data_IF_913173459198
#
_entry.id   IF_913173459198
#
_cell.length_a   1.000
_cell.length_b   1.000
_cell.length_c   1.000
_cell.angle_alpha   90.00
_cell.angle_beta   90.00
_cell.angle_gamma   90.00
#
_symmetry.space_group_name_H-M   'P 1'
#
loop_
_entity.id
_entity.type
_entity.pdbx_description
1 polymer ?
#
# COMPACT_ATOMS: atom_id res chain seq x y z
N UNK A 1 13.80 -8.87 1.69
CA UNK A 1 13.88 -9.59 0.68
C UNK A 1 13.43 -9.36 -0.12
N UNK A 2 13.87 -9.44 -1.43
CA UNK A 2 12.84 -8.75 -2.68
C UNK A 2 11.99 -10.30 -3.48
N UNK A 3 10.39 -9.89 -3.73
CA UNK A 3 9.83 -10.65 -4.42
C UNK A 3 9.32 -10.03 -5.54
N UNK A 4 8.92 -11.09 -6.16
CA UNK A 4 8.55 -11.71 -7.56
C UNK A 4 7.85 -10.30 -8.26
N UNK A 5 6.49 -9.64 -7.32
CA UNK A 5 5.63 -8.75 -7.26
C UNK A 5 6.85 -7.43 -7.47
N UNK A 6 7.81 -7.36 -6.81
CA UNK A 6 8.57 -6.18 -6.90
C UNK A 6 9.50 -5.99 -8.65
N UNK A 7 9.85 -6.83 -8.79
CA UNK A 7 10.57 -6.71 -10.51
C UNK A 7 9.87 -7.14 -11.50
N UNK A 8 8.24 -7.73 -11.25
CA UNK A 8 7.67 -7.46 -12.59
C UNK A 8 6.53 -6.67 -12.48
N UNK A 9 6.94 -5.44 -12.87
CA UNK A 9 6.80 -3.85 -13.13
C UNK A 9 5.25 -3.60 -14.28
N UNK A 10 5.56 -4.36 -15.47
CA UNK A 10 4.93 -4.27 -16.95
C UNK A 10 3.52 -5.02 -16.99
N UNK A 11 3.12 -5.52 -15.79
CA UNK A 11 1.04 -6.16 -16.00
C UNK A 11 0.90 -6.28 -15.16
N UNK A 12 -0.34 -6.00 -14.96
CA UNK A 12 -1.99 -6.23 -14.75
C UNK A 12 -1.62 -6.95 -12.99
N UNK A 13 -1.67 -6.62 -11.78
CA UNK A 13 -2.32 -7.43 -10.74
C UNK A 13 -3.10 -8.53 -10.39
N UNK A 14 -3.94 -8.20 -11.76
CA UNK A 14 -5.39 -8.62 -12.31
C UNK A 14 -5.03 -10.28 -12.92
N UNK A 15 -3.68 -9.98 -13.95
CA UNK A 15 -3.35 -11.00 -15.38
C UNK A 15 -2.30 -12.30 -14.31
N UNK A 16 -2.00 -12.34 -12.78
CA UNK A 16 -1.63 -13.28 -11.94
C UNK A 16 -2.82 -14.02 -10.56
N UNK A 17 -4.07 -13.85 -11.35
CA UNK A 17 -4.80 -14.23 -10.46
C UNK A 17 -5.12 -13.63 -9.15
N UNK A 18 -4.55 -12.24 -8.95
CA UNK A 18 -5.13 -11.74 -7.99
C UNK A 18 -4.83 -11.43 -6.75
N UNK A 19 -4.43 -13.02 -6.08
CA UNK A 19 -3.90 -13.46 -4.43
C UNK A 19 -2.41 -14.01 -4.73
N UNK A 20 -1.87 -13.41 -4.14
CA UNK A 20 -0.66 -13.90 -3.42
C UNK A 20 0.77 -13.21 -3.85
N UNK A 21 0.58 -12.48 -4.77
CA UNK A 21 1.66 -12.26 -5.78
C UNK A 21 2.85 -11.63 -5.12
N UNK A 22 2.77 -11.02 -3.59
CA UNK A 22 4.00 -10.14 -2.83
C UNK A 22 4.04 -11.07 -1.93
N UNK A 23 2.89 -12.31 -1.07
CA UNK A 23 2.97 -13.00 -0.23
C UNK A 23 3.19 -14.62 0.18
N UNK A 24 3.10 -14.97 -1.01
CA UNK A 24 3.62 -16.40 -1.49
C UNK A 24 4.85 -16.27 -1.29
N UNK A 25 6.05 -15.96 -1.86
CA UNK A 25 7.30 -16.27 -1.57
C UNK A 25 7.84 -16.21 -0.36
N UNK A 26 7.47 -15.47 0.48
CA UNK A 26 7.12 -14.82 2.29
C UNK A 26 6.77 -15.99 2.90
N UNK A 27 5.38 -16.17 2.39
CA UNK A 27 4.32 -17.61 3.05
C UNK A 27 5.72 -19.08 2.89
N UNK A 28 6.25 -18.97 1.41
CA UNK A 28 6.95 -20.49 1.45
C UNK A 28 8.77 -20.50 2.10
N UNK A 29 9.18 -18.99 2.68
CA UNK A 29 9.81 -19.25 3.66
C UNK A 29 9.70 -19.19 4.55
N UNK A 30 8.73 -18.53 5.37
CA UNK A 30 8.04 -19.35 6.60
C UNK A 30 7.99 -20.65 6.90
N UNK A 31 7.27 -21.33 5.99
CA UNK A 31 7.37 -22.85 5.86
C UNK A 31 8.30 -23.20 5.92
N UNK A 32 9.07 -23.42 5.66
CA UNK A 32 10.55 -23.61 5.04
C UNK A 32 11.90 -23.41 6.36
N UNK A 33 10.80 -22.62 7.04
CA UNK A 33 11.99 -21.49 8.39
C UNK A 33 13.19 -21.01 8.00
N UNK A 34 13.45 -20.87 6.41
CA UNK A 34 14.24 -19.77 6.28
C UNK A 34 13.90 -18.39 6.71
N UNK A 35 12.73 -17.78 6.78
CA UNK A 35 12.77 -16.46 7.99
C UNK A 35 11.67 -16.54 8.73
N UNK A 36 11.66 -16.46 10.16
CA UNK A 36 11.48 -16.53 11.32
C UNK A 36 9.71 -15.78 11.34
N UNK A 37 9.69 -14.27 10.58
CA UNK A 37 8.56 -13.75 10.77
C UNK A 37 8.08 -12.89 9.41
N UNK A 38 6.96 -12.59 9.18
CA UNK A 38 7.27 -11.65 7.57
C UNK A 38 6.26 -10.72 8.05
N UNK A 39 6.71 -9.17 7.67
CA UNK A 39 5.54 -8.33 8.10
C UNK A 39 4.93 -7.71 6.86
N UNK A 40 3.71 -7.51 6.65
CA UNK A 40 2.55 -7.29 5.52
C UNK A 40 1.79 -5.82 5.70
N UNK A 41 1.72 -5.24 5.33
CA UNK A 41 0.60 -4.21 5.19
C UNK A 41 -0.77 -5.25 5.20
N UNK A 42 -1.63 -4.70 6.25
CA UNK A 42 -3.40 -6.38 6.31
C UNK A 42 -3.89 -6.11 5.18
N UNK A 43 -3.66 -5.15 4.69
CA UNK A 43 -5.01 -4.21 3.41
C UNK A 43 -4.13 -5.39 1.64
N UNK A 44 -3.05 -6.02 1.87
CA UNK A 44 -2.62 -6.86 0.73
C UNK A 44 -2.95 -8.34 0.97
N UNK A 45 -3.01 -8.41 2.27
CA UNK A 45 -2.87 -10.26 2.65
C UNK A 45 -4.53 -10.44 1.64
N UNK A 46 -3.94 -11.99 1.65
CA UNK A 46 -4.81 -12.63 1.68
C UNK A 46 -6.30 -13.32 2.33
N UNK A 47 -7.69 -13.22 2.16
CA UNK A 47 -8.29 -13.83 2.53
C UNK A 47 -7.83 -15.18 3.50
N UNK A 48 -7.65 -16.13 2.80
CA UNK A 48 -7.30 -17.54 3.27
C UNK A 48 -5.22 -17.73 3.31
N UNK A 49 -4.85 -18.56 4.68
CA UNK A 49 -3.73 -18.99 4.51
C UNK A 49 -3.56 -19.94 4.08
N UNK A 50 -2.34 -20.59 3.95
CA UNK A 50 -1.67 -21.62 3.24
C UNK A 50 -1.89 -22.24 5.30
N UNK A 51 -1.63 -23.70 5.24
CA UNK A 51 -2.15 -24.49 6.11
C UNK A 51 -0.67 -24.42 7.09
N UNK A 52 -0.27 -24.31 8.42
CA UNK A 52 0.66 -23.74 9.06
C UNK A 52 0.73 -22.75 9.24
N UNK A 53 0.19 -21.26 8.88
CA UNK A 53 0.40 -19.89 9.11
C UNK A 53 -0.68 -19.44 9.60
N UNK A 54 -0.71 -18.12 9.93
CA UNK A 54 -1.77 -17.41 10.59
C UNK A 54 -0.79 -15.93 10.77
N UNK A 55 -1.84 -15.30 11.13
CA UNK A 55 -1.57 -13.63 11.44
C UNK A 55 -1.48 -13.75 12.93
N UNK A 56 -0.29 -13.76 13.64
CA UNK A 56 0.09 -13.72 14.59
C UNK A 56 0.12 -12.28 15.41
N UNK A 57 0.06 -11.23 14.81
CA UNK A 57 0.14 -9.77 15.53
C UNK A 57 -0.40 -8.94 14.23
N UNK A 58 -1.42 -8.30 14.62
CA UNK A 58 -1.48 -6.86 14.35
C UNK A 58 -1.14 -5.73 14.82
N UNK A 59 -0.34 -4.76 14.47
CA UNK A 59 0.17 -3.20 15.03
C UNK A 59 -1.01 -2.24 15.00
N UNK A 60 -0.93 -1.61 16.19
CA UNK A 60 -1.68 -0.37 16.18
C UNK A 60 -1.36 0.33 14.91
N UNK A 61 -2.86 0.75 14.92
CA UNK A 61 -3.27 1.26 13.18
C UNK A 61 -2.84 2.67 12.87
N UNK A 62 -2.32 3.13 12.24
CA UNK A 62 -1.65 4.15 11.54
C UNK A 62 -2.44 4.94 10.55
N UNK A 63 -2.25 6.17 10.11
CA UNK A 63 -3.22 7.21 9.76
C UNK A 63 -4.02 6.52 8.56
N UNK A 64 -5.45 6.33 7.98
CA UNK A 64 -5.64 5.10 7.29
C UNK A 64 -6.00 6.06 5.97
N UNK A 65 -6.11 7.67 5.73
CA UNK A 65 -6.11 8.37 4.45
C UNK A 65 -5.24 7.74 3.27
N UNK A 66 -6.30 8.04 2.38
CA UNK A 66 -5.09 8.26 0.93
C UNK A 66 -4.65 9.53 1.04
N UNK A 67 -3.69 9.74 0.05
CA UNK A 67 -2.98 11.08 0.06
C UNK A 67 -2.93 11.21 -1.49
N UNK A 68 -3.20 12.39 -1.99
CA UNK A 68 -2.82 13.27 -3.43
C UNK A 68 -1.77 13.50 -2.62
N UNK A 69 -0.41 12.93 -3.98
CA UNK A 69 0.81 13.74 -3.63
C UNK A 69 1.32 14.38 -5.01
N UNK A 70 1.42 15.59 -4.91
CA UNK A 70 1.99 16.54 -6.37
C UNK A 70 3.60 16.86 -5.85
N UNK A 71 3.85 18.02 -6.82
CA UNK A 71 5.44 18.43 -6.51
C UNK A 71 4.52 20.47 -6.86
N UNK A 72 3.23 20.38 -7.30
CA UNK A 72 2.56 21.77 -7.57
C UNK A 72 1.87 22.25 -6.10
N UNK A 73 1.18 21.40 -5.84
CA UNK A 73 0.51 21.48 -4.21
C UNK A 73 -0.78 21.71 -4.68
N UNK A 74 -1.20 21.50 -6.32
CA UNK A 74 -2.62 21.13 -6.58
C UNK A 74 -3.60 20.44 -6.37
N UNK A 75 -4.82 20.72 -5.65
CA UNK A 75 -5.66 20.05 -5.06
C UNK A 75 -6.34 18.71 -6.14
N UNK A 76 -6.98 17.65 -5.62
CA UNK A 76 -7.15 16.64 -6.70
C UNK A 76 -8.33 17.27 -7.50
N UNK A 77 -9.63 17.94 -6.80
CA UNK A 77 -10.89 18.83 -7.49
C UNK A 77 -10.05 19.76 -8.81
N UNK A 78 -8.81 20.28 -8.24
CA UNK A 78 -8.36 21.62 -8.77
C UNK A 78 -6.91 21.43 -10.35
N UNK A 79 -6.88 19.62 -10.49
CA UNK A 79 -5.54 19.25 -11.51
C UNK A 79 -6.88 19.43 -12.72
N UNK A 80 -5.85 20.02 -14.06
CA UNK A 80 -5.95 20.58 -14.94
C UNK A 80 -6.55 19.05 -16.06
N UNK A 81 -7.47 19.44 -16.65
CA UNK A 81 -8.15 18.39 -17.65
C UNK A 81 -6.83 17.64 -18.52
N UNK A 82 -7.18 16.19 -17.95
CA UNK A 82 -5.85 15.40 -18.68
C UNK A 82 -5.03 15.43 -18.19
N UNK A 83 -4.62 15.81 -16.68
CA UNK A 83 -3.37 15.79 -15.61
C UNK A 83 -3.29 14.06 -15.75
N UNK A 84 -2.40 13.63 -15.74
CA UNK A 84 -2.39 12.09 -15.22
C UNK A 84 -2.07 12.14 -14.37
N UNK A 85 -2.63 10.90 -13.40
CA UNK A 85 -2.91 10.36 -12.19
C UNK A 85 -2.18 9.38 -11.99
N UNK A 86 -1.16 8.92 -11.15
CA UNK A 86 -0.34 7.49 -10.97
C UNK A 86 -1.20 6.73 -9.95
N UNK A 87 -1.85 5.72 -10.16
CA UNK A 87 -2.05 4.72 -9.28
C UNK A 87 -2.36 3.45 -10.16
N UNK A 88 -2.15 1.96 -9.02
CA UNK A 88 -2.43 0.90 -9.53
C UNK A 88 -3.37 0.10 -8.94
N UNK A 89 -4.31 0.98 -8.37
CA UNK A 89 -5.09 0.83 -7.71
C UNK A 89 -7.04 1.12 -8.42
N UNK A 90 -7.63 -0.12 -8.37
CA UNK A 90 -8.74 0.51 -9.42
C UNK A 90 -10.10 0.98 -8.55
N UNK A 91 -10.14 1.28 -6.90
CA UNK A 91 -10.27 1.47 -5.92
C UNK A 91 -9.95 3.23 -6.09
N UNK A 92 -9.01 3.35 -6.22
CA UNK A 92 -8.36 5.13 -5.92
C UNK A 92 -8.42 5.43 -7.51
N UNK A 93 -8.78 4.81 -8.68
CA UNK A 93 -9.09 5.39 -10.25
C UNK A 93 -10.30 5.64 -9.85
N UNK A 94 -11.55 4.58 -8.98
CA UNK A 94 -12.77 5.31 -9.63
C UNK A 94 -13.46 6.15 -8.45
N UNK A 95 -12.52 6.71 -7.11
CA UNK A 95 -12.67 7.68 -6.57
C UNK A 95 -12.25 8.68 -6.95
N UNK A 96 -11.02 8.77 -7.81
CA UNK A 96 -10.45 9.76 -7.83
C UNK A 96 -11.15 10.72 -9.21
N UNK A 97 -11.60 9.92 -9.93
CA UNK A 97 -12.35 9.79 -11.41
C UNK A 97 -13.74 10.68 -10.63
N UNK A 98 -14.34 10.48 -9.55
CA UNK A 98 -15.35 10.76 -8.72
C UNK A 98 -14.84 12.20 -8.99
N UNK A 99 -14.22 12.57 -8.33
CA UNK A 99 -14.10 13.95 -7.30
C UNK A 99 -13.00 14.76 -8.59
N UNK A 100 -12.63 14.05 -9.81
CA UNK A 100 -11.87 14.86 -10.77
C UNK A 100 -11.89 13.92 -12.19
N UNK A 101 -13.64 13.85 -13.11
CA UNK A 101 -13.87 13.01 -13.74
C UNK A 101 -12.85 13.15 -15.75
N UNK A 102 -11.69 14.70 -15.11
CA UNK A 102 -11.06 14.88 -16.19
C UNK A 102 -9.52 14.44 -15.80
N UNK A 103 -9.39 13.90 -15.25
CA UNK A 103 -8.03 13.25 -14.89
C UNK A 103 -7.83 12.27 -15.61
N UNK A 104 -6.46 11.67 -16.43
CA UNK A 104 -6.13 10.84 -16.98
C UNK A 104 -5.74 9.68 -15.98
N UNK A 105 -5.31 8.24 -16.04
CA UNK A 105 -5.28 7.31 -14.89
C UNK A 105 -3.78 6.33 -15.63
N UNK A 106 -2.61 6.58 -15.40
CA UNK A 106 -2.14 5.98 -15.20
C UNK A 106 -1.00 4.81 -14.66
N UNK A 107 -0.99 3.50 -14.76
CA UNK A 107 -0.31 2.68 -14.08
C UNK A 107 1.05 3.07 -13.51
N UNK A 108 0.71 2.74 -12.01
CA UNK A 108 2.13 3.47 -11.35
C UNK A 108 2.11 2.12 -10.45
N UNK A 109 3.60 1.48 -10.88
CA UNK A 109 4.21 0.14 -9.63
C UNK A 109 5.77 0.89 -8.98
N UNK A 110 6.18 -0.11 -8.49
CA UNK A 110 7.23 0.10 -7.33
C UNK A 110 6.83 0.50 -6.09
N UNK A 111 7.83 0.69 -5.30
CA UNK A 111 7.92 0.87 -3.89
C UNK A 111 7.30 2.57 -3.58
N UNK A 112 6.87 3.42 -2.47
CA UNK A 112 6.88 4.32 -2.32
C UNK A 112 8.08 5.31 -2.87
N UNK A 113 9.59 5.29 -2.60
CA UNK A 113 10.62 5.96 -2.94
C UNK A 113 10.57 6.05 -4.46
N UNK A 114 10.49 5.09 -4.98
CA UNK A 114 10.11 4.51 -6.61
C UNK A 114 8.78 5.33 -7.10
N UNK A 115 8.24 5.64 -6.62
CA UNK A 115 6.44 6.34 -7.00
C UNK A 115 7.07 7.90 -7.05
N UNK A 116 7.50 8.47 -5.89
CA UNK A 116 7.25 9.78 -5.50
C UNK A 116 8.81 10.17 -6.73
N UNK A 117 9.89 8.97 -6.77
CA UNK A 117 10.86 9.68 -7.82
C UNK A 117 10.13 9.95 -9.21
N UNK A 118 9.67 8.66 -10.03
CA UNK A 118 8.40 8.99 -10.68
C UNK A 118 7.55 10.25 -10.99
N UNK A 119 7.49 10.81 -9.99
CA UNK A 119 6.85 11.75 -9.92
C UNK A 119 7.52 13.25 -10.13
N UNK A 120 8.57 13.21 -9.45
CA UNK A 120 9.75 14.29 -9.10
C UNK A 120 10.36 14.30 -10.56
N UNK A 121 10.33 13.19 -11.56
CA UNK A 121 10.77 13.26 -12.71
C UNK A 121 9.65 13.71 -14.04
N UNK A 122 8.76 13.87 -13.70
CA UNK A 122 6.93 14.54 -14.45
C UNK A 122 6.64 13.47 -15.36
N UNK A 123 6.83 12.47 -14.60
CA UNK A 123 6.48 11.16 -15.39
C UNK A 123 4.93 11.03 -15.47
N UNK A 124 4.13 11.64 -13.67
CA UNK A 124 2.92 12.02 -13.16
C UNK A 124 2.61 13.67 -12.99
N UNK A 125 1.59 13.83 -13.08
CA UNK A 125 0.99 15.20 -12.93
C UNK A 125 0.85 15.19 -10.86
N UNK A 126 0.59 14.13 -11.06
CA UNK A 126 -0.09 13.39 -9.39
C UNK A 126 0.22 12.05 -9.09
N UNK A 127 0.24 11.64 -7.88
CA UNK A 127 0.37 9.61 -7.38
C UNK A 127 -0.93 10.08 -6.42
N UNK A 128 -1.36 8.89 -6.20
CA UNK A 128 -1.92 8.37 -5.13
C UNK A 128 -1.35 7.13 -3.94
N UNK A 129 -0.60 7.89 -2.97
CA UNK A 129 -0.38 6.90 -2.13
C UNK A 129 -1.38 6.68 -0.62
N UNK A 130 -0.72 5.88 0.30
CA UNK A 130 -1.29 5.62 1.49
C UNK A 130 -0.34 6.22 2.31
N UNK A 131 -0.88 7.43 3.33
CA UNK A 131 -0.13 8.35 4.79
C UNK A 131 0.86 7.28 5.62
N UNK A 132 0.03 6.24 6.17
CA UNK A 132 1.16 5.17 6.74
C UNK A 132 2.17 5.13 5.94
N UNK A 133 1.95 4.90 5.07
CA UNK A 133 3.26 4.48 3.85
C UNK A 133 4.67 5.65 3.72
N UNK A 134 3.64 7.03 3.90
CA UNK A 134 4.70 8.21 3.81
C UNK A 134 5.28 8.46 5.15
N UNK A 135 4.51 8.63 5.94
CA UNK A 135 4.97 8.70 7.60
C UNK A 135 5.87 7.69 7.65
N UNK A 136 5.93 6.20 7.84
CA UNK A 136 6.70 5.47 8.26
C UNK A 136 8.38 5.81 7.41
N UNK A 137 8.14 6.13 6.28
CA UNK A 137 9.88 6.50 5.86
C UNK A 137 9.88 8.03 6.08
N UNK A 138 9.12 8.63 6.77
CA UNK A 138 9.37 10.07 6.81
C UNK A 138 9.73 10.89 5.30
N UNK A 139 8.54 10.45 4.96
CA UNK A 139 8.34 11.04 3.14
C UNK A 139 7.26 12.46 3.25
N UNK A 140 6.47 12.34 4.45
CA UNK A 140 5.85 13.28 4.95
C UNK A 140 6.19 14.57 4.85
N UNK A 141 7.28 14.60 5.53
CA UNK A 141 8.25 15.73 5.70
C UNK A 141 9.21 15.98 4.58
N UNK A 142 8.64 15.63 3.29
CA UNK A 142 9.86 16.39 2.31
C UNK A 142 9.33 17.22 1.19
N UNK A 143 10.04 18.49 1.14
CA UNK A 143 10.12 20.18 0.90
C UNK A 143 9.85 19.64 -0.72
N UNK A 144 10.04 18.71 -1.54
CA UNK A 144 9.97 18.80 -3.48
C UNK A 144 8.39 18.11 -3.46
N UNK A 145 7.46 18.00 -2.43
CA UNK A 145 6.21 17.30 -2.69
C UNK A 145 5.12 18.05 -1.90
N UNK A 146 3.70 17.77 -2.48
CA UNK A 146 3.03 18.69 -1.69
C UNK A 146 1.91 17.58 -1.02
N UNK A 147 1.52 16.88 -0.31
CA UNK A 147 0.18 16.14 0.25
C UNK A 147 -0.87 16.89 0.19
N UNK A 148 -2.01 16.37 0.05
CA UNK A 148 -3.46 15.99 0.28
C UNK A 148 -4.13 15.04 1.19
N UNK A 149 -4.19 15.16 1.81
CA UNK A 149 -4.97 13.91 2.59
C UNK A 149 -6.51 14.20 2.09
N UNK A 150 -6.80 13.00 1.51
CA UNK A 150 -8.13 12.94 1.06
C UNK A 150 -9.39 12.28 1.69
N UNK A 151 -10.42 13.36 2.25
CA UNK A 151 -11.35 12.80 3.18
C UNK A 151 -11.83 11.63 3.20
N UNK A 152 -12.07 10.96 4.47
CA UNK A 152 -12.41 9.21 4.46
C UNK A 152 -13.97 9.34 4.09
N UNK A 153 -14.65 10.36 4.44
CA UNK A 153 -15.94 10.18 4.09
C UNK A 153 -16.26 9.75 2.26
N UNK A 154 -15.37 10.90 1.47
CA UNK A 154 -15.37 11.08 0.43
C UNK A 154 -14.63 10.51 -0.71
N UNK A 155 -13.81 9.81 0.07
CA UNK A 155 -12.38 8.83 -0.60
C UNK A 155 -11.69 7.62 0.38
N UNK A 156 -13.33 6.80 0.09
CA UNK A 156 -12.97 5.72 1.58
C UNK A 156 -11.71 4.91 1.00
N UNK A 157 -10.92 4.57 2.39
CA UNK A 157 -9.78 3.84 2.73
C UNK A 157 -9.76 2.61 1.85
N UNK A 158 -8.89 1.74 1.88
CA UNK A 158 -8.71 0.25 1.86
C UNK A 158 -9.23 -0.49 3.00
N UNK A 159 -10.00 -1.28 3.32
CA UNK A 159 -9.90 -2.42 4.71
C UNK A 159 -8.47 -2.67 5.11
N UNK A 160 -8.19 -2.73 6.06
CA UNK A 160 -7.05 -3.33 6.70
C UNK A 160 -5.58 -1.92 6.58
N UNK A 161 -5.97 -0.68 5.56
CA UNK A 161 -4.90 -0.15 5.07
C UNK A 161 -4.86 0.88 6.78
N UNK A 162 -3.48 1.04 6.77
CA UNK A 162 -2.85 1.95 8.23
C UNK A 162 -2.19 0.57 9.06
N UNK A 163 -2.78 -0.84 9.19
CA UNK A 163 -2.43 -2.01 9.57
C UNK A 163 -1.31 -2.51 9.08
N UNK A 164 -0.15 -2.66 9.89
CA UNK A 164 0.88 -3.30 9.68
C UNK A 164 0.18 -5.50 10.14
N UNK A 165 0.26 -5.97 9.72
CA UNK A 165 0.41 -7.66 10.04
C UNK A 165 1.46 -8.36 9.88
N UNK A 166 1.95 -9.26 11.19
CA UNK A 166 2.90 -10.02 11.20
C UNK A 166 2.41 -11.59 11.54
N UNK A 167 3.26 -12.56 10.09
CA UNK A 167 2.57 -13.91 9.64
C UNK A 167 4.00 -14.06 10.30
N UNK A 168 2.97 -15.75 10.95
CA UNK A 168 4.09 -16.55 11.77
C UNK A 168 3.66 -17.86 11.34
N UNK A 169 4.47 -19.08 11.64
CA UNK A 169 4.41 -20.59 11.56
C UNK A 169 3.53 -20.89 13.14
N UNK A 170 2.51 -21.59 12.69
CA UNK A 170 1.79 -22.28 13.76
C UNK A 170 3.17 -22.63 15.04
N UNK A 171 2.28 -22.06 16.20
CA UNK A 171 3.51 -22.35 17.12
C UNK A 171 4.49 -21.60 17.74
N UNK A 172 5.02 -21.07 16.77
CA UNK A 172 6.42 -19.97 16.85
C UNK A 172 6.14 -18.93 17.13
N UNK A 173 6.87 -18.34 17.83
CA UNK A 173 6.99 -16.72 18.19
C UNK A 173 5.85 -16.58 19.61
N UNK A 174 4.81 -17.24 20.02
CA UNK A 174 3.72 -16.74 20.26
C UNK A 174 3.39 -15.76 21.38
N UNK A 175 4.53 -15.61 22.24
CA UNK A 175 4.55 -14.92 23.31
C UNK A 175 5.08 -13.58 23.02
N UNK A 176 6.11 -13.41 21.97
CA UNK A 176 6.07 -12.17 21.46
C UNK A 176 5.67 -11.37 20.31
N UNK A 177 4.83 -12.21 19.54
CA UNK A 177 3.51 -11.94 18.88
C UNK A 177 2.54 -10.96 19.91
N UNK A 178 2.20 -11.68 20.70
CA UNK A 178 1.34 -11.54 22.36
C UNK A 178 1.78 -10.29 22.85
N UNK A 179 2.29 -9.78 22.53
CA UNK A 179 3.70 -8.76 23.44
C UNK A 179 2.87 -7.51 22.37
N UNK A 180 3.38 -7.82 20.95
CA UNK A 180 3.06 -6.58 20.02
C UNK A 180 1.69 -6.62 19.09
N UNK A 181 1.03 -7.24 19.45
CA UNK A 181 -0.35 -7.25 19.37
C UNK A 181 -1.57 -6.22 20.04
N UNK A 182 -2.08 -5.20 18.84
CA UNK A 182 -3.26 -4.20 19.27
C UNK A 182 -4.01 -4.83 18.87
N UNK A 183 -5.10 -5.42 20.15
CA UNK A 183 -6.21 -5.73 19.84
C UNK A 183 -7.60 -5.22 19.30
N UNK A 184 -7.43 -3.69 19.71
CA UNK A 184 -7.95 -2.79 18.61
C UNK A 184 -8.10 -2.46 17.46
N UNK A 185 -7.01 -3.31 16.78
CA UNK A 185 -6.55 -3.23 14.94
C UNK A 185 -6.95 -4.35 14.61
N UNK A 186 -6.99 -5.24 15.60
CA UNK A 186 -7.26 -6.63 15.14
C UNK A 186 -8.97 -6.90 14.70
#
# INVERSE_FOLDING_TARGET
MSTKGDEILDKSLTSFGGKGVFTRELEEALLKEEVDLAVHSAKDMPMEFPEGLYIGAVLERADVHDVLVTTTGVKARELAPGSIVGTSSLRRELQIKELNPTVRIRMLRGNVQTRIRKLKEGQYDAILLAAAGLERLGLDKEEEIRLEYLDTDSFLPAAGQGILAVEAKKGRFTEVLKSIHCEEAA
#
